data_IF_897515957682
#
_entry.id   IF_897515957682
#
_cell.length_a   1.000
_cell.length_b   1.000
_cell.length_c   1.000
_cell.angle_alpha   90.00
_cell.angle_beta   90.00
_cell.angle_gamma   90.00
#
_symmetry.space_group_name_H-M   'P 1'
#
loop_
_entity.id
_entity.type
_entity.pdbx_description
1 polymer ?
#
# COMPACT_ATOMS: atom_id res chain seq x y z
N UNK A 1 17.11 -7.46 -6.07
CA UNK A 1 15.61 -7.58 -6.64
C UNK A 1 15.51 -7.28 -7.85
N UNK A 2 14.44 -8.15 -8.64
CA UNK A 2 14.56 -8.33 -9.93
C UNK A 2 13.12 -7.41 -9.77
N UNK A 3 12.94 -7.43 -11.18
CA UNK A 3 11.08 -6.19 -11.68
C UNK A 3 10.12 -7.17 -10.76
N UNK A 4 10.04 -8.61 -11.54
CA UNK A 4 9.00 -9.38 -10.89
C UNK A 4 9.12 -9.74 -9.77
N UNK A 5 10.50 -9.85 -8.46
CA UNK A 5 10.11 -10.00 -7.59
C UNK A 5 9.71 -8.60 -6.72
N UNK A 6 9.77 -7.28 -6.77
CA UNK A 6 9.54 -6.41 -6.63
C UNK A 6 8.15 -6.12 -6.99
N UNK A 7 7.47 -6.59 -8.35
CA UNK A 7 6.31 -6.36 -8.67
C UNK A 7 5.42 -7.24 -7.68
N UNK A 8 5.61 -8.83 -7.65
CA UNK A 8 5.32 -9.70 -6.43
C UNK A 8 5.22 -9.08 -5.19
N UNK A 9 6.16 -8.12 -4.71
CA UNK A 9 6.16 -7.99 -3.24
C UNK A 9 5.57 -7.01 -2.81
N UNK A 10 5.31 -5.83 -4.22
CA UNK A 10 3.59 -4.85 -4.07
C UNK A 10 2.27 -5.49 -4.08
N UNK A 11 2.48 -6.78 -4.54
CA UNK A 11 0.92 -7.39 -4.86
C UNK A 11 0.66 -7.51 -3.08
N UNK A 12 1.64 -8.51 -2.38
CA UNK A 12 1.93 -9.11 -1.77
C UNK A 12 1.43 -8.20 -0.58
N UNK A 13 2.49 -6.55 -1.01
CA UNK A 13 1.60 -5.66 0.05
C UNK A 13 0.07 -4.98 0.35
N UNK A 14 -0.36 -5.17 -1.16
CA UNK A 14 -1.53 -4.61 -1.09
C UNK A 14 -2.75 -5.17 -0.41
N UNK A 15 -2.26 -6.81 -0.74
CA UNK A 15 -3.43 -7.88 -0.35
C UNK A 15 -2.88 -7.56 1.50
N UNK A 16 -2.31 -7.42 2.15
CA UNK A 16 -1.71 -7.06 3.50
C UNK A 16 -2.74 -5.75 3.82
N UNK A 17 -2.30 -4.70 2.53
CA UNK A 17 -3.26 -2.99 3.27
C UNK A 17 -4.59 -3.77 2.71
N UNK A 18 -5.38 -4.50 2.34
CA UNK A 18 -6.52 -4.25 1.86
C UNK A 18 -7.08 -4.84 3.96
N UNK A 19 -6.57 -6.07 3.61
CA UNK A 19 -6.65 -6.70 5.01
C UNK A 19 -6.89 -5.60 6.05
N UNK A 20 -6.05 -5.11 6.82
CA UNK A 20 -5.61 -3.93 7.56
C UNK A 20 -6.85 -3.06 7.36
N UNK A 21 -6.89 -1.84 6.31
CA UNK A 21 -7.87 -1.22 5.95
C UNK A 21 -8.92 -1.58 6.32
N UNK A 22 -9.38 -2.79 6.09
CA UNK A 22 -10.52 -3.31 6.06
C UNK A 22 -10.57 -3.50 7.77
N UNK A 23 -9.89 -4.04 8.67
CA UNK A 23 -9.96 -4.46 10.33
C UNK A 23 -9.91 -2.65 10.45
N UNK A 24 -9.37 -1.75 10.18
CA UNK A 24 -9.17 -0.70 10.71
C UNK A 24 -10.69 0.24 10.36
N UNK A 25 -11.62 -0.04 9.20
CA UNK A 25 -12.65 0.42 9.29
C UNK A 25 -13.68 -0.10 9.93
N UNK A 26 -13.55 -1.12 10.49
CA UNK A 26 -14.77 -1.72 11.19
C UNK A 26 -14.47 -1.03 12.89
N UNK A 27 -13.17 0.13 13.30
CA UNK A 27 -13.08 0.28 14.61
C UNK A 27 -13.43 2.59 14.18
N UNK A 28 -13.67 2.65 13.00
CA UNK A 28 -13.35 4.20 12.37
C UNK A 28 -15.12 4.32 12.36
N UNK A 29 -15.81 5.55 12.40
CA UNK A 29 -16.81 6.17 12.11
C UNK A 29 -16.76 7.52 11.67
N UNK A 30 -17.92 7.75 10.57
CA UNK A 30 -18.07 9.14 9.96
C UNK A 30 -17.05 9.87 8.68
N UNK A 31 -16.30 10.97 8.87
CA UNK A 31 -15.58 11.15 7.86
C UNK A 31 -14.46 10.03 7.66
N UNK A 32 -13.27 9.96 8.78
CA UNK A 32 -12.47 8.30 9.12
C UNK A 32 -13.27 6.97 8.90
N UNK A 33 -14.17 6.77 8.81
CA UNK A 33 -14.84 5.42 7.79
C UNK A 33 -14.92 5.83 6.43
N UNK A 34 -15.65 7.45 6.02
CA UNK A 34 -15.69 7.03 4.78
C UNK A 34 -13.91 7.35 4.16
N UNK A 35 -12.85 7.93 4.72
CA UNK A 35 -11.58 7.67 4.14
C UNK A 35 -11.00 6.82 4.38
N UNK A 36 -11.23 5.86 5.45
CA UNK A 36 -10.94 4.05 5.28
C UNK A 36 -11.51 3.03 3.96
N UNK A 37 -12.89 3.54 3.54
CA UNK A 37 -13.46 3.35 2.50
C UNK A 37 -12.57 3.62 1.23
N UNK A 38 -12.06 5.13 1.01
CA UNK A 38 -11.53 5.38 -0.45
C UNK A 38 -10.13 5.07 -0.55
N UNK A 39 -9.45 4.72 1.01
CA UNK A 39 -8.32 3.86 1.30
C UNK A 39 -8.37 2.65 0.66
N UNK A 40 -9.58 2.26 1.27
CA UNK A 40 -9.84 0.30 0.53
C UNK A 40 -9.75 0.37 -0.99
N UNK A 41 -10.60 1.15 -1.40
CA UNK A 41 -10.54 1.16 -3.02
C UNK A 41 -9.31 1.34 -4.19
N UNK A 42 -8.69 2.22 -3.30
CA UNK A 42 -7.63 2.82 -3.79
C UNK A 42 -6.83 1.41 -3.53
N UNK A 43 -6.05 1.16 -2.76
CA UNK A 43 -6.10 -0.46 -2.75
C UNK A 43 -6.05 -1.27 -3.55
N UNK A 44 -7.51 -1.58 -3.61
CA UNK A 44 -8.09 -2.76 -4.82
C UNK A 44 -7.26 -2.20 -5.85
N UNK A 45 -7.67 -1.03 -6.57
CA UNK A 45 -7.84 -0.77 -7.71
C UNK A 45 -6.16 -1.26 -7.80
N UNK A 46 -5.48 -0.79 -7.23
CA UNK A 46 -3.86 -0.66 -7.50
C UNK A 46 -3.09 -2.29 -7.85
N UNK A 47 -3.74 -3.01 -6.83
CA UNK A 47 -3.26 -4.33 -6.68
C UNK A 47 -3.99 -5.20 -7.83
N UNK A 48 -4.94 -4.82 -8.25
CA UNK A 48 -5.24 -5.03 -9.67
C UNK A 48 -4.42 -4.56 -11.27
N UNK A 49 -4.25 -3.81 -11.32
CA UNK A 49 -3.07 -3.28 -12.11
C UNK A 49 -2.42 -3.75 -11.92
N UNK A 50 -1.59 -4.36 -10.95
CA UNK A 50 -0.43 -4.77 -10.61
C UNK A 50 -0.47 -6.16 -11.06
N UNK A 51 -1.12 -6.97 -10.89
CA UNK A 51 -1.97 -8.05 -11.08
C UNK A 51 -1.63 -8.24 -12.69
N UNK A 52 -1.96 -7.70 -13.16
CA UNK A 52 -2.67 -7.29 -14.74
C UNK A 52 -1.48 -7.35 -15.49
N UNK A 53 -0.59 -6.24 -14.44
CA UNK A 53 0.93 -6.36 -15.50
C UNK A 53 1.85 -7.13 -15.25
N UNK A 54 2.01 -8.19 -14.00
CA UNK A 54 2.49 -9.43 -14.11
C UNK A 54 2.01 -10.37 -15.03
N UNK A 55 0.80 -10.62 -14.97
CA UNK A 55 -0.23 -11.27 -16.11
C UNK A 55 0.35 -11.24 -17.51
N UNK A 56 0.20 -9.99 -18.04
CA UNK A 56 1.15 -9.70 -19.22
C UNK A 56 2.53 -9.84 -19.27
N UNK A 57 3.27 -10.39 -18.41
CA UNK A 57 4.72 -10.62 -17.99
C UNK A 57 5.06 -11.95 -18.24
N UNK A 58 3.47 -13.19 -18.13
CA UNK A 58 3.87 -14.48 -18.62
C UNK A 58 3.62 -15.04 -16.96
N UNK A 59 3.66 -13.83 -15.92
CA UNK A 59 3.71 -14.29 -14.88
C UNK A 59 1.96 -14.49 -13.75
N UNK A 60 2.35 -15.41 -12.52
CA UNK A 60 1.09 -15.72 -12.05
C UNK A 60 1.21 -15.12 -10.71
N UNK A 61 0.28 -13.81 -10.25
CA UNK A 61 -0.05 -13.24 -9.29
C UNK A 61 0.35 -13.86 -7.83
N UNK A 62 1.00 -13.12 -6.73
CA UNK A 62 1.01 -13.29 -5.48
C UNK A 62 -0.66 -13.55 -5.17
N UNK A 63 -0.99 -14.61 -4.42
CA UNK A 63 -2.40 -14.96 -3.95
C UNK A 63 -2.23 -14.06 -2.68
N UNK A 64 -4.14 -13.90 -2.03
CA UNK A 64 -3.50 -13.29 -0.48
C UNK A 64 -3.49 -14.07 0.12
N UNK A 65 -2.63 -14.04 1.46
CA UNK A 65 -2.51 -14.91 1.80
C UNK A 65 -4.01 -15.06 3.37
N UNK A 66 -3.98 -16.20 3.78
CA UNK A 66 -5.15 -16.73 4.87
C UNK A 66 -5.55 -15.86 6.22
N UNK A 67 -4.50 -15.22 6.21
CA UNK A 67 -4.13 -14.10 7.44
C UNK A 67 -3.01 -13.60 6.88
N UNK A 68 -3.29 -12.30 8.01
CA UNK A 68 -2.23 -11.36 7.89
C UNK A 68 -2.17 -10.98 9.08
N UNK A 69 -0.96 -11.13 9.79
CA UNK A 69 -0.57 -10.61 11.40
C UNK A 69 -0.33 -8.75 11.59
N UNK A 70 -1.16 -8.72 12.62
CA UNK A 70 -1.16 -7.41 12.96
C UNK A 70 -0.52 -6.39 13.92
N UNK A 71 0.65 -5.68 13.09
CA UNK A 71 1.55 -5.33 14.33
C UNK A 71 1.32 -5.29 15.63
N UNK A 72 -0.14 -4.34 15.67
CA UNK A 72 -0.99 -3.96 16.92
C UNK A 72 -2.15 -4.87 17.06
N UNK A 73 -2.22 -4.50 18.46
CA UNK A 73 -3.92 -4.86 18.36
C UNK A 73 -4.77 -3.69 17.96
N UNK A 74 -6.17 -3.79 16.91
CA UNK A 74 -7.23 -2.54 16.86
C UNK A 74 -8.39 -2.82 17.57
N UNK A 75 -8.02 -1.84 18.85
CA UNK A 75 -9.52 -1.60 19.65
C UNK A 75 -10.26 -0.60 19.46
N UNK A 76 -9.62 0.73 19.00
CA UNK A 76 -10.16 1.96 18.81
C UNK A 76 -9.83 2.97 17.73
N UNK A 77 -10.22 3.78 17.40
CA UNK A 77 -10.19 4.59 16.34
C UNK A 77 -9.19 5.22 15.91
N UNK A 78 -7.82 5.24 17.34
CA UNK A 78 -6.39 6.16 17.41
C UNK A 78 -5.88 4.51 16.98
N UNK A 79 -6.20 3.57 17.68
CA UNK A 79 -5.25 2.55 16.61
C UNK A 79 -5.30 1.99 15.18
N UNK A 80 -6.65 2.10 15.48
CA UNK A 80 -6.86 2.00 13.75
C UNK A 80 -6.51 2.83 12.72
N UNK A 81 -6.44 4.33 12.93
CA UNK A 81 -5.73 5.59 12.40
C UNK A 81 -4.09 5.02 12.42
N UNK A 82 -3.66 4.75 13.76
CA UNK A 82 -2.20 4.15 13.62
C UNK A 82 -1.65 3.35 12.77
N UNK A 83 -2.89 2.25 12.54
CA UNK A 83 -2.29 1.14 11.81
C UNK A 83 -2.19 1.34 9.95
N UNK A 84 -3.31 2.08 9.67
CA UNK A 84 -3.55 2.75 8.07
C UNK A 84 -2.31 3.73 7.88
N UNK A 85 -1.88 4.09 8.78
CA UNK A 85 -0.56 4.82 8.45
C UNK A 85 0.61 3.90 8.91
N UNK A 86 0.94 2.86 9.04
CA UNK A 86 1.80 2.17 9.49
C UNK A 86 1.64 1.28 7.97
N UNK A 87 0.69 0.64 7.47
CA UNK A 87 0.67 0.20 6.06
C UNK A 87 0.80 1.26 4.68
N UNK A 88 0.53 2.37 4.93
CA UNK A 88 0.90 3.38 3.62
C UNK A 88 2.39 3.56 3.99
N UNK A 89 3.13 3.79 5.09
CA UNK A 89 4.47 3.58 5.29
C UNK A 89 5.16 2.64 4.67
N UNK A 90 4.79 1.47 4.87
CA UNK A 90 5.58 -0.11 4.46
C UNK A 90 5.04 0.13 3.03
N UNK A 91 3.93 0.33 2.61
CA UNK A 91 3.80 0.22 1.54
C UNK A 91 4.72 1.38 0.27
N UNK A 92 5.00 2.54 0.94
CA UNK A 92 5.82 3.75 -0.04
C UNK A 92 7.03 2.94 0.06
N UNK A 93 7.37 2.51 1.42
CA UNK A 93 9.19 1.77 0.84
C UNK A 93 8.82 0.53 -0.51
N UNK A 94 8.29 -0.21 -0.08
CA UNK A 94 7.89 -1.17 -1.72
C UNK A 94 7.23 -0.53 -3.02
N UNK A 95 6.84 0.51 -3.11
CA UNK A 95 6.91 1.37 -3.79
C UNK A 95 8.19 1.88 -4.28
N UNK A 96 9.32 2.39 -3.64
CA UNK A 96 10.38 2.85 -3.89
C UNK A 96 11.28 1.66 -3.90
N UNK A 97 11.47 0.47 -3.89
CA UNK A 97 12.15 -0.79 -4.28
C UNK A 97 11.48 -1.25 -5.69
N UNK A 98 10.16 -1.24 -5.65
CA UNK A 98 9.92 -1.32 -7.44
C UNK A 98 9.91 -0.36 -8.50
N UNK A 99 9.74 1.01 -7.64
CA UNK A 99 10.94 1.85 -8.74
C UNK A 99 12.20 1.87 -9.38
N UNK A 100 12.87 1.48 -8.16
CA UNK A 100 14.49 0.93 -8.28
C UNK A 100 14.56 0.13 -9.25
N UNK A 101 13.64 -1.43 -9.04
CA UNK A 101 13.52 -2.42 -9.75
C UNK A 101 13.05 -2.37 -11.41
N UNK A 102 12.63 -1.24 -11.68
CA UNK A 102 11.55 -1.30 -12.54
C UNK A 102 12.20 -1.20 -14.00
N UNK A 103 12.14 -2.04 -14.81
CA UNK A 103 13.19 -2.27 -16.08
C UNK A 103 11.61 -1.45 -17.49
N UNK A 104 10.48 -1.66 -17.13
CA UNK A 104 9.87 -1.29 -18.23
C UNK A 104 8.85 0.33 -17.60
N UNK A 105 8.90 1.28 -18.80
CA UNK A 105 8.07 2.09 -18.69
C UNK A 105 6.51 2.29 -18.22
N UNK A 106 5.98 1.06 -18.19
CA UNK A 106 4.36 0.87 -17.49
C UNK A 106 4.10 0.73 -16.19
N UNK A 107 5.58 -0.39 -16.01
CA UNK A 107 5.85 -0.76 -14.30
C UNK A 107 6.41 0.24 -13.38
N UNK A 108 7.17 1.08 -14.10
CA UNK A 108 7.96 2.05 -13.53
C UNK A 108 7.10 3.47 -13.02
N UNK A 109 6.01 3.53 -14.64
CA UNK A 109 4.72 4.80 -14.07
C UNK A 109 3.88 4.68 -12.90
N UNK A 110 3.31 3.18 -12.66
CA UNK A 110 2.37 2.76 -12.19
C UNK A 110 3.10 3.12 -10.60
N UNK A 111 4.30 2.23 -10.57
CA UNK A 111 5.36 2.30 -9.34
C UNK A 111 5.13 3.64 -8.43
N UNK A 112 5.52 4.68 -9.51
CA UNK A 112 5.82 6.09 -8.93
C UNK A 112 4.66 6.42 -8.51
N UNK A 113 3.35 6.53 -9.42
CA UNK A 113 2.04 7.30 -8.70
C UNK A 113 1.72 6.20 -7.43
N UNK A 114 1.88 5.06 -7.22
CA UNK A 114 1.44 5.01 -6.43
C UNK A 114 2.53 4.87 -4.75
N UNK A 115 3.91 5.29 -4.84
CA UNK A 115 4.72 5.73 -4.08
C UNK A 115 4.23 7.02 -3.79
N UNK A 116 3.61 8.17 -4.83
CA UNK A 116 3.10 9.43 -4.42
C UNK A 116 2.19 8.99 -4.12
N UNK A 117 1.17 8.57 -4.32
CA UNK A 117 -0.07 8.23 -3.77
C UNK A 117 -0.15 7.62 -1.75
N UNK A 118 0.67 6.64 -1.91
CA UNK A 118 0.83 6.49 -0.17
C UNK A 118 1.41 7.28 0.67
N UNK A 119 2.57 8.14 -0.25
CA UNK A 119 2.98 9.20 0.75
C UNK A 119 2.01 10.35 1.00
N UNK A 120 0.80 10.93 0.31
CA UNK A 120 -0.10 11.92 0.18
C UNK A 120 -1.05 10.78 1.54
N UNK A 121 -1.59 9.94 1.26
CA UNK A 121 -2.01 9.04 2.42
C UNK A 121 -1.29 8.89 3.99
N UNK A 122 -0.06 8.91 3.86
CA UNK A 122 0.58 9.07 5.29
C UNK A 122 0.03 10.57 6.24
N UNK A 123 0.29 11.39 5.52
CA UNK A 123 -0.59 13.28 5.46
C UNK A 123 -2.09 12.73 5.90
N UNK A 124 -2.80 12.14 5.20
CA UNK A 124 -4.31 12.47 5.90
C UNK A 124 -4.19 11.05 7.22
N UNK A 125 -3.67 10.11 7.49
CA UNK A 125 -3.81 9.44 8.30
C UNK A 125 -2.38 9.75 9.66
N UNK A 126 -2.39 11.50 9.30
CA UNK A 126 -1.81 11.64 10.87
C UNK A 126 -0.43 11.76 10.66
N UNK A 127 0.70 11.56 9.60
CA UNK A 127 2.02 11.05 9.39
C UNK A 127 2.62 12.93 9.07
N UNK A 128 3.89 12.92 9.67
CA UNK A 128 4.29 14.17 9.77
C UNK A 128 5.25 14.21 7.93
N UNK A 129 5.51 15.43 7.73
CA UNK A 129 6.16 15.45 6.33
C UNK A 129 7.67 15.05 7.06
N UNK A 130 7.69 14.14 6.56
CA UNK A 130 9.44 13.14 6.54
C UNK A 130 10.37 13.84 5.63
N UNK A 131 11.66 14.94 5.83
CA UNK A 131 11.86 15.18 4.94
C UNK A 131 13.19 13.97 3.97
N UNK A 132 12.87 13.85 3.04
CA UNK A 132 13.47 13.46 1.84
C UNK A 132 15.23 13.32 1.71
N UNK A 133 16.15 12.55 2.11
CA UNK A 133 17.32 12.44 2.27
C UNK A 133 17.60 13.38 1.06
N UNK A 134 18.54 14.22 0.88
CA UNK A 134 18.74 15.85 0.06
C UNK A 134 18.75 16.61 -0.18
N UNK A 135 18.14 17.44 1.32
CA UNK A 135 17.65 18.64 1.45
C UNK A 135 18.39 19.05 3.23
N UNK A 136 19.79 19.11 3.05
CA UNK A 136 20.66 19.35 4.02
C UNK A 136 21.72 20.33 3.97
#
# INVERSE_FOLDING_TARGET
>A
MTEIEALQAAIAGEHAALYGVGVAGGKLSGSRFAQATASFEEHRRRRDQLSDLLVQAGETPAAAEPAYDLPQPVTNAATATALVLLIERRLSVVYADLVEAAEKEPIRTVAVQALIATSRAQLTWGGTPQAFPGQS
#
